data_IF_548642741827
#
_entry.id   IF_548642741827
#
_cell.length_a   1.000
_cell.length_b   1.000
_cell.length_c   1.000
_cell.angle_alpha   90.00
_cell.angle_beta   90.00
_cell.angle_gamma   90.00
#
_symmetry.space_group_name_H-M   'P 1'
#
loop_
_entity.id
_entity.type
_entity.pdbx_description
1 polymer ?
#
# COMPACT_ATOMS: atom_id res chain seq x y z
N UNK A 1 23.11 32.13 6.48
CA UNK A 1 22.22 31.76 4.84
C UNK A 1 22.29 30.73 4.70
N UNK A 2 21.25 29.72 5.10
CA UNK A 2 21.10 28.50 5.14
C UNK A 2 21.00 27.67 4.13
N UNK A 3 21.78 26.91 3.29
CA UNK A 3 21.10 26.73 2.21
C UNK A 3 20.82 25.41 1.79
N UNK A 4 18.93 25.75 1.98
CA UNK A 4 18.26 24.83 1.51
C UNK A 4 17.98 24.50 -0.16
N UNK A 5 19.35 23.68 -0.60
CA UNK A 5 19.08 22.90 -1.46
C UNK A 5 18.61 21.55 -1.15
N UNK A 6 17.03 21.45 -1.10
CA UNK A 6 16.50 20.27 -1.10
C UNK A 6 17.11 19.30 -1.54
N UNK A 7 18.04 18.23 -1.40
CA UNK A 7 18.32 17.32 -1.90
C UNK A 7 17.00 16.28 -2.44
N UNK A 8 16.44 16.39 -4.08
CA UNK A 8 16.11 15.71 -4.88
C UNK A 8 16.52 14.57 -4.44
N UNK A 9 16.00 13.35 -3.42
CA UNK A 9 16.35 12.08 -3.59
C UNK A 9 17.13 11.13 -4.61
N UNK A 10 17.87 11.04 -4.66
CA UNK A 10 18.47 10.32 -6.09
C UNK A 10 17.52 8.79 -6.07
N UNK A 11 16.38 9.34 -7.24
CA UNK A 11 15.84 8.13 -7.42
C UNK A 11 15.94 6.92 -7.69
N UNK A 12 17.12 6.40 -7.63
CA UNK A 12 17.93 5.64 -8.12
C UNK A 12 18.21 4.56 -6.91
N UNK A 13 18.08 4.70 -5.39
CA UNK A 13 18.17 4.16 -4.43
C UNK A 13 17.27 4.65 -2.89
N UNK A 14 16.10 4.65 -3.48
CA UNK A 14 15.41 4.39 -2.12
C UNK A 14 15.75 3.19 -1.09
N UNK A 15 15.76 4.11 0.38
CA UNK A 15 15.96 2.99 1.04
C UNK A 15 14.68 2.09 1.67
N UNK A 16 14.17 1.61 2.23
CA UNK A 16 13.89 0.63 2.69
C UNK A 16 12.66 1.64 3.48
N UNK A 17 13.36 2.20 4.54
CA UNK A 17 12.48 3.27 5.33
C UNK A 17 11.88 4.64 4.43
N UNK A 18 12.57 5.05 3.04
CA UNK A 18 12.43 6.22 2.75
C UNK A 18 11.24 6.02 2.00
N UNK A 19 10.85 4.35 1.29
CA UNK A 19 9.82 4.09 0.45
C UNK A 19 8.74 4.20 1.20
N UNK A 20 8.69 3.17 2.70
CA UNK A 20 7.65 3.08 3.35
C UNK A 20 7.06 4.31 3.84
N UNK A 21 7.73 5.72 3.74
CA UNK A 21 7.35 6.56 4.37
C UNK A 21 6.70 7.62 3.03
N UNK A 22 7.11 7.23 1.80
CA UNK A 22 6.35 7.56 0.63
C UNK A 22 4.65 7.39 0.63
N UNK A 23 4.74 5.89 0.86
CA UNK A 23 3.78 5.07 0.81
C UNK A 23 3.03 5.43 2.17
N UNK A 24 3.22 5.71 2.68
CA UNK A 24 2.85 5.51 3.94
C UNK A 24 2.09 7.43 3.55
N UNK A 25 2.75 8.50 3.27
CA UNK A 25 2.66 10.11 2.93
C UNK A 25 1.50 9.83 2.00
N UNK A 26 1.59 8.90 1.14
CA UNK A 26 0.42 8.63 -0.04
C UNK A 26 -0.84 7.70 -0.04
N UNK A 27 -0.90 7.14 1.03
CA UNK A 27 -2.14 6.22 1.99
C UNK A 27 -2.96 7.46 2.61
N UNK A 28 -2.14 8.23 3.06
CA UNK A 28 -2.95 8.97 4.12
C UNK A 28 -3.43 10.90 3.43
N UNK A 29 -2.93 10.44 2.31
CA UNK A 29 -4.25 11.88 1.94
C UNK A 29 -5.78 12.03 1.89
N UNK A 30 -6.10 12.86 2.20
CA UNK A 30 -7.68 12.54 2.27
C UNK A 30 -8.16 12.53 1.09
N UNK A 31 -8.97 11.53 1.60
CA UNK A 31 -10.12 10.63 0.19
C UNK A 31 -11.01 11.61 -0.65
N UNK A 32 -11.55 13.14 -0.21
CA UNK A 32 -12.02 13.62 -1.08
C UNK A 32 -13.56 12.93 -1.62
N UNK A 33 -13.86 12.33 -0.64
CA UNK A 33 -15.70 11.50 -0.71
C UNK A 33 -16.39 12.78 -0.78
N UNK A 34 -17.22 13.07 -1.54
CA UNK A 34 -18.36 14.48 -1.13
C UNK A 34 -19.63 13.67 -1.41
N UNK A 35 -20.25 13.83 -0.35
CA UNK A 35 -21.38 13.47 -0.65
C UNK A 35 -22.84 13.55 -1.59
N UNK A 36 -22.54 14.83 -2.37
CA UNK A 36 -23.22 15.34 -2.95
C UNK A 36 -22.94 13.70 -4.59
N UNK A 37 -22.26 13.37 -4.49
CA UNK A 37 -22.02 12.43 -5.10
C UNK A 37 -22.86 10.74 -5.37
N UNK A 38 -23.10 10.93 -4.27
CA UNK A 38 -23.87 9.53 -3.74
C UNK A 38 -25.39 10.00 -4.31
N UNK A 39 -26.12 8.94 -4.29
CA UNK A 39 -27.78 8.60 -4.52
C UNK A 39 -28.68 8.97 -2.85
N UNK A 40 -27.78 8.08 -2.03
CA UNK A 40 -28.11 7.75 -0.55
C UNK A 40 -26.91 7.99 0.49
N UNK A 41 -27.81 8.50 1.66
CA UNK A 41 -26.19 8.74 2.48
C UNK A 41 -25.86 7.42 3.06
N UNK A 42 -26.44 6.12 2.84
CA UNK A 42 -25.80 4.52 2.96
C UNK A 42 -25.06 4.38 2.42
N UNK A 43 -25.05 4.62 0.55
CA UNK A 43 -23.98 4.63 -0.18
C UNK A 43 -22.31 5.22 0.90
N UNK A 44 -23.06 7.03 0.80
CA UNK A 44 -21.57 7.01 0.89
C UNK A 44 -20.53 7.14 2.53
N UNK A 45 -21.88 6.17 3.56
CA UNK A 45 -21.17 6.11 4.88
C UNK A 45 -20.47 4.35 4.20
N UNK A 46 -21.34 3.50 3.71
CA UNK A 46 -20.42 2.51 3.35
C UNK A 46 -19.19 2.88 2.71
N UNK A 47 -18.95 3.51 1.41
CA UNK A 47 -17.74 3.91 1.27
C UNK A 47 -16.78 4.36 2.07
N UNK A 48 -17.17 5.31 2.74
CA UNK A 48 -16.34 6.12 3.91
C UNK A 48 -16.02 5.34 4.79
N UNK A 49 -16.61 3.99 5.39
CA UNK A 49 -16.37 2.89 6.02
C UNK A 49 -14.82 2.29 5.24
N UNK A 50 -15.45 1.64 4.25
CA UNK A 50 -14.62 0.75 3.43
C UNK A 50 -13.00 1.67 3.05
N UNK A 51 -13.12 2.82 2.76
CA UNK A 51 -11.99 3.72 2.94
C UNK A 51 -10.87 4.18 3.81
N UNK A 52 -12.00 4.30 4.92
CA UNK A 52 -11.02 3.59 6.36
C UNK A 52 -10.68 2.21 6.64
N UNK A 53 -11.63 1.28 6.58
CA UNK A 53 -10.64 0.21 6.63
C UNK A 53 -9.52 0.00 5.76
N UNK A 54 -9.45 0.20 4.23
CA UNK A 54 -8.13 0.37 3.55
C UNK A 54 -6.94 0.85 4.64
N UNK A 55 -7.29 2.15 4.86
CA UNK A 55 -6.24 2.91 5.44
C UNK A 55 -5.73 1.83 6.92
N UNK A 56 -6.36 1.20 7.52
CA UNK A 56 -6.13 0.36 8.83
C UNK A 56 -5.04 -0.80 8.16
N UNK A 57 -5.70 -1.37 6.92
CA UNK A 57 -4.85 -2.46 6.25
C UNK A 57 -3.51 -1.76 6.13
N UNK A 58 -3.22 -0.84 5.06
CA UNK A 58 -1.82 -0.04 4.87
C UNK A 58 -1.63 0.11 6.13
N UNK A 59 -1.81 0.42 7.31
CA UNK A 59 -1.06 0.94 8.38
C UNK A 59 -0.51 -0.60 8.97
N UNK A 60 -1.27 -1.54 9.19
CA UNK A 60 -1.13 -3.30 9.89
C UNK A 60 0.05 -3.74 8.64
N UNK A 61 0.07 -3.59 7.27
CA UNK A 61 0.73 -3.85 6.60
C UNK A 61 2.60 -3.14 6.69
N UNK A 62 2.33 -1.95 6.55
CA UNK A 62 3.30 -0.65 7.03
C UNK A 62 4.14 -1.07 8.11
N UNK A 63 2.96 -1.96 9.12
CA UNK A 63 3.71 -2.00 10.51
C UNK A 63 4.80 -3.02 10.37
N UNK A 64 4.51 -4.33 10.09
CA UNK A 64 4.91 -5.36 9.76
C UNK A 64 5.89 -5.54 8.90
N UNK A 65 5.81 -4.79 7.96
CA UNK A 65 7.01 -4.30 7.41
C UNK A 65 8.43 -3.64 8.16
N UNK A 66 8.13 -2.95 8.78
CA UNK A 66 8.98 -2.09 9.40
C UNK A 66 9.62 -3.26 11.11
N UNK A 67 8.79 -4.12 11.32
CA UNK A 67 9.20 -5.30 12.13
C UNK A 67 10.30 -6.16 11.88
N UNK A 68 10.05 -6.54 10.56
CA UNK A 68 10.68 -7.76 9.28
C UNK A 68 12.23 -7.12 9.66
N UNK A 69 12.44 -5.82 9.33
CA UNK A 69 13.72 -4.55 9.09
C UNK A 69 14.26 -5.20 7.85
N UNK A 70 14.35 -6.22 7.35
CA UNK A 70 14.77 -6.83 6.04
C UNK A 70 14.16 -6.99 5.06
N UNK A 71 13.11 -6.49 5.25
CA UNK A 71 12.55 -6.32 3.45
C UNK A 71 13.27 -5.37 2.46
N UNK A 72 13.65 -5.91 1.58
CA UNK A 72 14.43 -4.80 0.68
C UNK A 72 13.66 -3.99 -0.08
N UNK A 73 14.20 -2.68 -0.29
CA UNK A 73 12.75 -1.23 -1.11
C UNK A 73 13.44 -1.88 -2.24
N UNK A 74 13.88 -2.27 -2.95
CA UNK A 74 13.52 -2.91 -4.19
C UNK A 74 12.58 -3.80 -4.55
N UNK A 75 12.64 -4.28 -3.53
CA UNK A 75 11.35 -5.71 -4.01
C UNK A 75 10.08 -4.72 -3.35
N UNK A 76 9.94 -3.95 -2.73
CA UNK A 76 8.68 -3.24 -2.35
C UNK A 76 8.46 -2.26 -3.48
N UNK A 77 9.15 -1.80 -4.41
CA UNK A 77 9.56 -0.86 -5.16
C UNK A 77 9.19 -1.92 -6.59
N UNK A 78 9.61 -2.74 -6.87
CA UNK A 78 9.66 -3.78 -7.95
C UNK A 78 7.75 -4.03 -7.83
N UNK A 79 6.47 -3.97 -6.80
CA UNK A 79 5.64 -4.07 -6.77
C UNK A 79 4.62 -2.91 -7.49
N UNK A 80 5.27 -1.55 -7.63
CA UNK A 80 4.65 -0.32 -7.98
C UNK A 80 4.19 -1.07 -9.19
N UNK A 81 3.33 -1.36 -9.89
CA UNK A 81 3.06 -2.08 -10.71
C UNK A 81 1.71 -1.90 -11.37
N UNK A 82 1.05 -1.73 -12.10
CA UNK A 82 -0.59 -0.96 -12.78
C UNK A 82 -0.38 0.51 -12.88
N UNK A 83 -1.08 0.84 -11.96
CA UNK A 83 -2.11 1.92 -11.58
C UNK A 83 -1.18 3.32 -10.82
N UNK A 84 -0.36 2.07 -9.43
CA UNK A 84 0.41 3.21 -8.81
C UNK A 84 1.76 3.16 -9.46
N UNK A 85 2.78 4.29 -8.84
CA UNK A 85 3.93 4.31 -9.77
C UNK A 85 4.74 5.45 -9.09
N UNK A 86 5.75 5.64 -9.66
CA UNK A 86 6.83 6.46 -8.86
C UNK A 86 7.51 6.98 -10.23
N UNK A 87 6.94 8.74 -10.02
CA UNK A 87 7.52 9.44 -10.98
C UNK A 87 8.09 10.91 -10.25
N UNK A 88 9.15 10.92 -11.41
CA UNK A 88 10.32 12.01 -10.29
C UNK A 88 9.67 12.13 -8.59
N UNK A 89 10.31 11.11 -8.34
CA UNK A 89 10.26 10.77 -6.53
C UNK A 89 8.85 10.83 -5.98
N UNK A 90 8.17 11.11 -6.80
CA UNK A 90 6.36 11.49 -6.24
C UNK A 90 5.39 9.72 -6.62
N UNK A 91 4.95 9.19 -5.73
CA UNK A 91 4.18 8.21 -5.61
C UNK A 91 2.87 9.09 -6.72
N UNK A 92 2.47 8.74 -7.70
CA UNK A 92 1.31 8.95 -8.50
C UNK A 92 0.60 8.01 -8.69
N UNK A 93 -0.76 7.69 -8.74
CA UNK A 93 -1.81 7.54 -8.99
C UNK A 93 -2.44 7.61 -10.74
N UNK A 94 -2.26 6.55 -11.55
CA UNK A 94 -3.33 6.48 -12.99
C UNK A 94 -4.69 6.27 -12.76
N UNK A 95 -5.09 7.48 -11.99
CA UNK A 95 -7.14 7.30 -11.91
C UNK A 95 -7.80 6.39 -13.23
N UNK A 96 -8.30 4.79 -12.27
CA UNK A 96 -9.50 4.50 -13.21
C UNK A 96 -10.97 5.56 -12.92
N UNK A 97 -11.86 4.89 -12.30
CA UNK A 97 -13.11 6.21 -12.65
C UNK A 97 -13.81 6.76 -11.20
N UNK A 98 -13.02 6.28 -9.93
CA UNK A 98 -13.04 6.74 -8.82
C UNK A 98 -12.21 6.93 -7.85
N UNK A 99 -11.07 7.87 -8.04
CA UNK A 99 -9.81 8.39 -7.40
C UNK A 99 -10.05 7.89 -5.83
N UNK A 100 -10.98 8.26 -5.00
CA UNK A 100 -10.89 8.33 -3.76
C UNK A 100 -10.80 7.19 -3.06
N UNK A 101 -11.23 6.02 -3.98
CA UNK A 101 -11.39 4.83 -3.22
C UNK A 101 -10.58 3.51 -3.93
N UNK A 102 -9.61 4.05 -4.96
CA UNK A 102 -8.78 3.12 -5.33
C UNK A 102 -7.30 3.26 -5.05
N UNK A 103 -6.82 4.32 -4.25
CA UNK A 103 -5.66 4.76 -4.02
C UNK A 103 -4.82 4.19 -2.77
N UNK A 104 -5.43 3.84 -1.84
CA UNK A 104 -5.77 2.81 -0.46
C UNK A 104 -5.12 1.22 -0.88
N UNK A 105 -6.28 0.90 -1.85
CA UNK A 105 -6.27 -0.04 -2.04
C UNK A 105 -4.78 -0.59 -2.83
N UNK A 106 -3.93 0.22 -4.03
CA UNK A 106 -3.38 0.14 -4.55
C UNK A 106 -2.28 -0.25 -3.69
N UNK A 107 -2.05 1.05 -2.68
CA UNK A 107 -0.93 0.72 -1.72
C UNK A 107 -0.68 -0.89 -0.68
N UNK A 108 -2.32 -0.76 -0.55
CA UNK A 108 -2.37 -2.22 0.57
C UNK A 108 -1.81 -3.60 -0.65
N UNK A 109 -2.06 -3.75 -1.70
CA UNK A 109 -1.37 -4.27 -2.99
C UNK A 109 -0.11 -4.16 -3.08
N UNK A 110 0.43 -3.52 -3.15
CA UNK A 110 1.89 -3.42 -3.31
C UNK A 110 2.57 -3.70 -1.99
N UNK A 111 2.20 -3.13 -0.54
CA UNK A 111 2.85 -3.72 0.33
C UNK A 111 2.33 -4.99 0.93
N UNK A 112 1.74 -5.86 0.56
CA UNK A 112 1.24 -7.19 0.29
C UNK A 112 1.98 -7.80 -0.48
N UNK A 113 1.76 -7.91 -1.68
CA UNK A 113 2.77 -8.57 -2.68
C UNK A 113 4.57 -8.64 -2.28
N UNK A 114 4.71 -6.99 -1.84
CA UNK A 114 6.23 -7.19 -1.01
C UNK A 114 6.26 -8.45 -0.06
N UNK A 115 5.60 -8.20 0.83
CA UNK A 115 5.31 -9.45 2.45
C UNK A 115 5.47 -10.73 1.56
N UNK A 116 4.67 -10.94 0.66
CA UNK A 116 4.23 -12.37 0.14
C UNK A 116 5.79 -12.65 -0.64
N UNK A 117 6.11 -11.97 -1.87
CA UNK A 117 7.72 -12.03 -2.05
C UNK A 117 8.65 -12.44 -1.24
N UNK A 118 8.92 -11.50 -0.43
CA UNK A 118 9.88 -11.70 0.69
C UNK A 118 9.44 -13.09 1.72
N UNK A 119 8.32 -13.22 2.08
CA UNK A 119 7.86 -14.74 2.64
C UNK A 119 8.36 -16.11 2.03
N UNK A 120 7.93 -15.81 0.45
CA UNK A 120 7.98 -16.95 -0.51
C UNK A 120 9.57 -16.94 -0.59
N UNK A 121 10.36 -16.20 -0.49
CA UNK A 121 11.77 -16.67 -0.09
C UNK A 121 12.55 -17.04 1.05
N UNK A 122 11.74 -15.86 2.41
CA UNK A 122 12.41 -16.40 3.53
C UNK A 122 11.76 -18.07 3.83
N UNK A 123 10.91 -18.48 3.21
CA UNK A 123 10.15 -19.85 3.84
C UNK A 123 10.58 -20.92 2.95
N UNK A 124 10.94 -20.33 1.84
CA UNK A 124 11.71 -21.29 0.12
C UNK A 124 10.31 -22.16 -0.36
N UNK A 125 9.30 -20.93 -0.19
CA UNK A 125 8.33 -21.40 -1.23
C UNK A 125 6.88 -21.99 -0.86
N UNK A 126 6.80 -22.19 1.04
CA UNK A 126 6.32 -23.37 1.93
C UNK A 126 4.98 -22.21 2.08
N UNK A 127 3.87 -22.22 1.02
CA UNK A 127 2.82 -21.55 0.69
C UNK A 127 1.53 -21.67 1.90
N UNK A 128 1.96 -22.57 2.49
CA UNK A 128 0.82 -22.79 3.76
C UNK A 128 0.97 -21.77 4.93
N UNK A 129 2.20 -22.17 5.02
CA UNK A 129 3.57 -20.94 6.08
C UNK A 129 3.22 -20.14 5.84
N UNK A 130 3.46 -19.37 4.32
CA UNK A 130 3.08 -18.04 3.97
C UNK A 130 1.35 -17.48 4.27
N UNK A 131 0.73 -18.01 3.63
CA UNK A 131 -0.83 -17.71 4.32
C UNK A 131 -1.03 -17.72 5.64
N UNK A 132 -0.51 -18.52 6.78
CA UNK A 132 -0.80 -18.32 8.18
C UNK A 132 -0.14 -16.98 8.68
N UNK A 133 0.99 -16.79 8.07
CA UNK A 133 1.59 -14.99 8.33
C UNK A 133 0.93 -14.29 7.88
N UNK A 134 0.44 -14.34 6.86
CA UNK A 134 -1.04 -13.58 6.05
C UNK A 134 -1.81 -12.92 6.85
N UNK A 135 -2.70 -14.55 7.23
CA UNK A 135 -3.78 -14.31 8.10
C UNK A 135 -3.59 -13.24 9.31
N UNK A 136 -2.25 -13.74 9.88
CA UNK A 136 -2.08 -13.40 11.13
C UNK A 136 -2.03 -11.80 11.13
N UNK A 137 -1.65 -11.59 10.01
CA UNK A 137 -1.43 -9.81 9.91
C UNK A 137 -2.78 -9.03 9.79
N UNK A 138 -3.01 -9.94 8.58
CA UNK A 138 -4.75 -8.97 8.23
C UNK A 138 -5.89 -8.97 9.13
N UNK A 139 -5.42 -10.25 9.97
CA UNK A 139 -6.61 -10.77 9.99
C UNK A 139 -7.90 -10.83 10.12
N UNK A 140 -8.03 -10.65 8.45
CA UNK A 140 -9.48 -10.93 7.95
C UNK A 140 -9.38 -12.14 6.69
N UNK A 141 -9.53 -12.50 6.35
CA UNK A 141 -9.41 -13.92 5.23
C UNK A 141 -10.24 -12.93 3.88
N UNK A 142 -11.17 -12.38 4.08
CA UNK A 142 -11.81 -11.53 2.87
C UNK A 142 -11.03 -10.44 2.49
N UNK A 143 -10.11 -9.55 3.56
CA UNK A 143 -9.43 -8.83 2.53
C UNK A 143 -8.15 -9.51 2.06
N UNK A 144 -7.48 -10.73 2.16
CA UNK A 144 -6.53 -11.08 1.60
C UNK A 144 -6.98 -11.50 0.33
N UNK A 145 -8.73 -12.20 -0.18
CA UNK A 145 -8.60 -12.46 -1.57
C UNK A 145 -9.02 -11.13 -2.48
N UNK A 146 -9.08 -9.55 -1.67
CA UNK A 146 -9.59 -8.69 -2.27
C UNK A 146 -8.07 -8.03 -2.55
N UNK A 147 -6.99 -8.34 -2.19
CA UNK A 147 -5.68 -7.82 -2.70
C UNK A 147 -4.79 -9.29 -3.35
N UNK A 148 -4.72 -10.61 -2.91
CA UNK A 148 -4.41 -11.53 -3.62
C UNK A 148 -5.42 -12.06 -4.48
N UNK A 149 -4.93 -11.05 -6.09
CA UNK A 149 -5.98 -12.35 -7.00
C UNK A 149 -4.60 -13.21 -7.39
N UNK A 150 -4.66 -14.12 -7.36
CA UNK A 150 -3.74 -15.19 -8.31
C UNK A 150 -4.09 -14.95 -10.07
N UNK A 151 -3.36 -14.39 -10.37
CA UNK A 151 -3.12 -14.88 -11.49
C UNK A 151 -2.30 -16.14 -11.99
#
# INVERSE_FOLDING_TARGET
MINLAKATPNLNRLTTLETLELLTKFAKQYPRLNKIDYQTLREYNLERVEVTRDLKIVKTLLSTIQLYNDVPADMILAQLTGRLHLENGHLVYHVGQYWPTEYRKAVARVLASALWIYWDYKFNGDVDTIYAELHRVINCSDTLKRYFVRG
#
